data_IF_707694552176
#
_entry.id   IF_707694552176
#
_cell.length_a   1.000
_cell.length_b   1.000
_cell.length_c   1.000
_cell.angle_alpha   90.00
_cell.angle_beta   90.00
_cell.angle_gamma   90.00
#
_symmetry.space_group_name_H-M   'P 1'
#
loop_
_entity.id
_entity.type
_entity.pdbx_description
1 polymer ?
#
# COMPACT_ATOMS: atom_id res chain seq x y z
N UNK A 1 -5.16 16.82 87.01
CA UNK A 1 -5.20 15.98 85.98
C UNK A 1 -5.05 16.89 84.64
N UNK A 2 -3.84 17.31 84.53
CA UNK A 2 -2.75 16.67 83.33
C UNK A 2 -3.70 15.94 82.11
N UNK A 3 -3.24 16.44 81.37
CA UNK A 3 -2.24 16.44 80.18
C UNK A 3 -2.54 17.31 79.02
N UNK A 4 -1.82 18.37 78.40
CA UNK A 4 -0.56 18.33 77.57
C UNK A 4 -1.48 17.89 76.18
N UNK A 5 -0.93 18.80 74.97
CA UNK A 5 0.15 19.37 74.43
C UNK A 5 -0.30 20.60 73.49
N UNK A 6 0.23 21.09 72.70
CA UNK A 6 0.31 22.13 71.45
C UNK A 6 0.24 21.95 70.34
N UNK A 7 0.36 22.82 69.47
CA UNK A 7 0.75 24.01 69.11
C UNK A 7 0.55 24.46 67.41
N UNK A 8 0.52 25.30 66.99
CA UNK A 8 0.57 25.92 65.16
C UNK A 8 1.92 25.63 64.67
N UNK A 9 1.47 25.04 63.34
CA UNK A 9 1.71 26.03 62.53
C UNK A 9 1.65 24.99 60.67
N UNK A 10 2.08 25.52 59.99
CA UNK A 10 2.02 25.83 58.82
C UNK A 10 2.18 25.00 57.87
N UNK A 11 1.96 24.93 56.39
CA UNK A 11 2.54 24.54 55.02
C UNK A 11 2.96 23.21 54.62
N UNK A 12 2.60 22.94 53.51
CA UNK A 12 3.34 22.10 51.97
C UNK A 12 3.10 19.93 52.62
N UNK A 13 2.67 19.91 51.45
CA UNK A 13 3.03 19.02 50.37
C UNK A 13 1.73 18.19 49.72
N UNK A 14 1.92 18.22 48.16
CA UNK A 14 1.22 17.33 47.32
C UNK A 14 0.17 15.96 47.84
N UNK A 15 -0.69 16.18 46.84
CA UNK A 15 -0.45 14.68 45.83
C UNK A 15 -0.71 14.79 44.14
N UNK A 16 -0.11 14.06 43.78
CA UNK A 16 -0.40 13.41 42.63
C UNK A 16 -0.51 13.24 41.51
N UNK A 17 0.01 13.57 40.54
CA UNK A 17 0.00 13.92 38.54
C UNK A 17 -1.23 12.93 38.47
N UNK A 18 -2.95 13.47 37.62
CA UNK A 18 -3.64 12.94 36.91
C UNK A 18 -3.00 13.02 35.66
N UNK A 19 -2.25 12.16 34.60
CA UNK A 19 -2.15 12.29 33.32
C UNK A 19 -3.49 12.50 32.38
N UNK A 20 -3.54 13.55 31.79
CA UNK A 20 -4.75 13.34 30.33
C UNK A 20 -4.75 12.30 29.40
N UNK A 21 -5.83 11.59 29.56
CA UNK A 21 -5.85 10.74 28.32
C UNK A 21 -6.03 11.32 26.81
N UNK A 22 -5.24 10.64 26.63
CA UNK A 22 -4.93 10.78 24.83
C UNK A 22 -5.31 12.20 24.04
N UNK A 23 -5.53 13.02 24.05
CA UNK A 23 -6.32 13.44 22.71
C UNK A 23 -5.33 13.92 21.37
N UNK A 24 -5.00 12.35 20.64
CA UNK A 24 -4.26 12.44 19.67
C UNK A 24 -4.45 13.50 18.85
N UNK A 25 -3.99 14.42 18.78
CA UNK A 25 -3.93 15.66 17.68
C UNK A 25 -3.44 15.14 16.58
N UNK A 26 -4.67 14.71 15.52
CA UNK A 26 -4.11 14.83 14.16
C UNK A 26 -3.98 16.37 14.01
N UNK A 27 -2.62 16.79 13.87
CA UNK A 27 -1.53 17.78 13.18
C UNK A 27 -2.11 17.44 11.98
N UNK A 28 -2.57 18.04 11.30
CA UNK A 28 -2.72 18.02 9.65
C UNK A 28 -0.95 18.52 9.23
N UNK A 29 -0.16 17.48 9.43
CA UNK A 29 1.22 18.17 8.81
C UNK A 29 0.70 18.73 7.22
N UNK A 30 1.05 19.64 7.27
CA UNK A 30 0.76 20.61 5.44
C UNK A 30 1.90 19.82 5.04
N UNK A 31 1.30 18.77 4.35
CA UNK A 31 2.41 18.07 4.00
C UNK A 31 2.93 18.37 2.39
N UNK A 32 3.84 19.25 2.10
CA UNK A 32 4.06 19.97 1.27
C UNK A 32 4.67 19.15 -0.23
N UNK A 33 3.81 18.28 -0.52
CA UNK A 33 4.28 17.06 -1.74
C UNK A 33 5.22 18.26 -2.58
N UNK A 34 6.47 17.33 -3.23
CA UNK A 34 7.21 17.97 -3.95
C UNK A 34 6.50 17.94 -5.34
N UNK A 35 6.62 19.19 -6.02
CA UNK A 35 6.42 18.93 -7.31
C UNK A 35 7.08 17.74 -8.18
N UNK A 36 5.67 17.12 -9.45
CA UNK A 36 6.40 16.04 -9.77
C UNK A 36 6.18 14.56 -9.24
N UNK A 37 5.45 14.51 -8.00
CA UNK A 37 5.03 13.74 -7.13
C UNK A 37 4.31 12.58 -7.80
N UNK A 38 4.51 11.16 -8.54
CA UNK A 38 3.56 10.63 -9.06
C UNK A 38 2.22 10.01 -7.61
N UNK A 39 1.18 10.44 -8.19
CA UNK A 39 -0.09 9.55 -7.43
C UNK A 39 -1.62 9.18 -8.18
N UNK A 40 -2.19 8.60 -7.39
CA UNK A 40 -3.58 7.49 -8.43
C UNK A 40 -4.55 8.44 -7.37
N UNK A 41 -5.41 8.99 -8.47
CA UNK A 41 -6.56 9.43 -8.31
C UNK A 41 -7.89 8.68 -8.73
N UNK A 42 -8.63 9.33 -7.70
CA UNK A 42 -9.82 8.22 -8.35
C UNK A 42 -10.53 8.88 -10.16
N UNK A 43 -11.13 7.83 -10.60
CA UNK A 43 -11.46 8.20 -12.02
C UNK A 43 -12.86 7.63 -12.01
N UNK A 44 -14.00 7.59 -12.79
CA UNK A 44 -15.10 7.40 -13.20
C UNK A 44 -15.47 6.82 -14.04
N UNK A 45 -14.41 6.28 -14.90
CA UNK A 45 -14.61 5.42 -15.85
C UNK A 45 -13.22 3.69 -15.34
N UNK A 46 -12.22 4.58 -15.44
CA UNK A 46 -11.11 3.40 -15.07
C UNK A 46 -10.93 3.06 -13.26
N UNK A 47 -12.04 3.81 -12.85
CA UNK A 47 -11.74 3.78 -10.95
C UNK A 47 -10.24 4.70 -10.74
N UNK A 48 -9.34 4.46 -10.91
CA UNK A 48 -8.03 4.62 -10.75
C UNK A 48 -7.29 5.36 -12.26
N UNK A 49 -6.76 6.43 -12.03
CA UNK A 49 -6.14 7.21 -13.06
C UNK A 49 -4.59 7.75 -12.18
N UNK A 50 -3.80 7.62 -13.55
CA UNK A 50 -2.24 8.31 -12.98
C UNK A 50 -2.04 9.63 -13.21
N UNK A 51 -1.95 10.15 -11.78
CA UNK A 51 -1.38 11.74 -12.00
C UNK A 51 0.32 12.05 -11.69
N UNK A 52 0.24 13.41 -11.75
CA UNK A 52 1.84 13.65 -11.58
C UNK A 52 0.75 15.40 -10.79
N UNK A 53 1.66 15.49 -9.15
CA UNK A 53 1.51 16.76 -8.61
C UNK A 53 2.35 17.66 -9.62
N UNK A 54 1.65 18.82 -10.06
CA UNK A 54 2.16 20.24 -10.57
C UNK A 54 2.67 21.14 -9.32
N UNK A 55 1.39 21.14 -9.08
CA UNK A 55 2.03 22.75 -7.68
C UNK A 55 0.85 22.19 -6.67
N UNK A 56 1.76 21.95 -5.39
CA UNK A 56 0.97 22.04 -3.81
C UNK A 56 0.62 22.90 -3.07
N UNK A 57 -0.25 23.68 -2.84
CA UNK A 57 -0.33 24.76 -1.69
C UNK A 57 -1.25 24.15 -0.61
N UNK A 58 -1.00 25.64 0.46
CA UNK A 58 -1.50 24.56 1.61
C UNK A 58 -3.39 24.38 1.75
N UNK A 59 -3.95 25.20 0.57
CA UNK A 59 -5.40 25.48 0.58
C UNK A 59 -5.90 23.82 -1.32
N UNK A 60 -5.25 24.07 -2.26
CA UNK A 60 -5.47 23.35 -3.17
C UNK A 60 -4.09 22.54 -4.00
N UNK A 61 -4.22 21.46 -4.44
CA UNK A 61 -3.28 20.46 -5.07
C UNK A 61 -3.66 20.64 -6.75
N UNK A 62 -3.09 21.18 -6.98
CA UNK A 62 -3.18 20.49 -9.12
C UNK A 62 -2.30 20.21 -9.20
N UNK A 63 -2.88 18.57 -9.87
CA UNK A 63 -2.85 17.65 -10.76
C UNK A 63 -2.59 17.13 -12.12
N UNK A 64 -1.56 16.92 -12.69
CA UNK A 64 -2.04 16.36 -14.56
C UNK A 64 -2.22 14.72 -14.08
N UNK A 65 -3.39 14.53 -15.26
CA UNK A 65 -3.45 12.87 -15.34
C UNK A 65 -2.22 12.68 -16.35
N UNK A 66 -2.07 11.24 -16.68
CA UNK A 66 -1.17 11.08 -17.70
C UNK A 66 -2.21 10.77 -19.11
N UNK A 67 -3.19 10.74 -18.89
CA UNK A 67 -4.77 10.95 -20.05
C UNK A 67 -4.50 12.17 -20.93
N UNK A 68 -4.94 13.23 -19.77
CA UNK A 68 -4.96 14.77 -20.20
C UNK A 68 -3.54 15.55 -19.83
N UNK A 69 -2.50 15.40 -20.50
CA UNK A 69 -1.45 16.00 -20.00
C UNK A 69 -1.92 17.91 -19.83
N UNK A 70 -2.48 18.32 -20.70
CA UNK A 70 -3.19 19.82 -20.66
C UNK A 70 -4.19 19.88 -19.69
N UNK A 71 -4.82 18.83 -19.70
CA UNK A 71 -5.98 18.90 -18.05
C UNK A 71 -5.19 19.23 -16.65
N UNK A 72 -6.12 19.95 -16.14
CA UNK A 72 -5.54 20.21 -14.59
C UNK A 72 -7.04 20.37 -13.98
N UNK A 73 -6.70 19.05 -12.97
CA UNK A 73 -7.83 18.70 -11.97
C UNK A 73 -7.08 19.58 -10.07
N UNK A 74 -8.23 20.13 -9.53
CA UNK A 74 -7.71 20.76 -8.44
C UNK A 74 -8.60 19.74 -7.69
N UNK A 75 -7.51 19.44 -6.58
CA UNK A 75 -7.80 18.48 -5.10
C UNK A 75 -7.97 19.32 -3.97
N UNK A 76 -8.77 18.93 -3.03
CA UNK A 76 -8.80 19.83 -1.63
C UNK A 76 -8.05 19.17 -1.13
N UNK A 77 -7.39 20.05 -0.22
CA UNK A 77 -6.54 19.66 1.18
C UNK A 77 -6.55 18.10 1.87
N UNK A 78 -7.99 17.98 1.67
CA UNK A 78 -8.12 16.92 3.14
C UNK A 78 -8.69 15.69 1.81
N UNK A 79 -8.86 15.57 0.48
CA UNK A 79 -8.56 14.72 -0.44
C UNK A 79 -7.51 13.73 -0.08
N UNK A 80 -8.16 12.42 0.02
CA UNK A 80 -6.82 11.43 -0.01
C UNK A 80 -6.22 11.13 -1.13
N UNK A 81 -4.73 11.23 -1.28
CA UNK A 81 -4.01 11.10 -2.48
C UNK A 81 -3.02 9.80 -1.93
N UNK A 82 -3.07 8.97 -2.84
CA UNK A 82 -2.42 7.82 -2.96
C UNK A 82 -1.12 8.00 -3.71
N UNK A 83 0.04 7.50 -2.91
CA UNK A 83 1.38 7.66 -3.71
C UNK A 83 1.71 6.71 -4.78
N UNK A 84 2.47 6.85 -5.85
CA UNK A 84 2.55 6.02 -6.76
C UNK A 84 3.83 5.92 -6.86
N UNK A 85 4.43 4.29 -7.33
CA UNK A 85 6.07 3.99 -7.71
C UNK A 85 6.02 3.97 -8.90
N UNK A 86 7.02 4.63 -9.49
CA UNK A 86 7.30 4.25 -10.76
C UNK A 86 7.72 2.92 -11.29
N UNK A 87 7.38 3.06 -12.26
CA UNK A 87 7.34 1.33 -13.28
C UNK A 87 8.61 1.72 -13.28
N UNK A 88 9.51 0.02 -13.30
CA UNK A 88 11.24 -0.54 -13.40
C UNK A 88 10.75 -1.14 -14.69
N UNK A 89 11.28 -0.95 -15.34
CA UNK A 89 12.10 -1.83 -17.01
C UNK A 89 12.98 -2.69 -16.73
N UNK A 90 13.28 -3.82 -17.45
CA UNK A 90 14.16 -4.57 -17.51
C UNK A 90 14.52 -5.00 -19.00
N UNK A 91 14.97 -5.96 -19.20
CA UNK A 91 15.49 -6.42 -20.73
C UNK A 91 14.31 -7.00 -21.23
N UNK A 92 13.61 -7.89 -20.48
CA UNK A 92 11.98 -8.61 -20.71
C UNK A 92 11.04 -8.07 -20.46
N UNK A 93 10.85 -6.25 -20.76
CA UNK A 93 10.29 -5.38 -20.59
C UNK A 93 9.55 -5.39 -18.70
N UNK A 94 8.11 -5.09 -18.64
CA UNK A 94 7.87 -4.70 -17.53
C UNK A 94 8.04 -5.38 -16.22
N UNK A 95 8.58 -4.68 -15.24
CA UNK A 95 8.94 -5.82 -14.22
C UNK A 95 7.48 -5.73 -13.29
N UNK A 96 6.88 -7.07 -13.11
CA UNK A 96 5.59 -7.08 -11.83
C UNK A 96 6.05 -7.89 -10.95
N UNK A 97 6.36 -7.66 -10.00
CA UNK A 97 6.51 -8.37 -8.71
C UNK A 97 5.56 -9.40 -8.38
N UNK A 98 5.99 -10.70 -7.87
CA UNK A 98 5.29 -11.88 -7.35
C UNK A 98 4.80 -12.25 -6.41
N UNK A 99 5.16 -11.20 -5.83
CA UNK A 99 4.43 -11.07 -4.33
C UNK A 99 3.93 -9.53 -4.13
N UNK A 100 2.86 -9.42 -3.74
CA UNK A 100 2.19 -7.87 -3.97
C UNK A 100 2.49 -7.39 -2.40
N UNK A 101 3.34 -8.51 -1.51
CA UNK A 101 3.48 -7.69 -0.19
C UNK A 101 4.93 -6.79 -0.45
N UNK A 102 5.09 -7.35 -1.50
CA UNK A 102 6.63 -6.50 -1.80
C UNK A 102 6.35 -4.82 -2.38
N UNK A 103 4.93 -4.65 -2.67
CA UNK A 103 4.67 -3.29 -2.88
C UNK A 103 4.93 -2.13 -2.32
N UNK A 104 5.63 -1.00 -2.33
CA UNK A 104 6.10 -0.17 -1.56
C UNK A 104 4.82 0.82 -0.96
N UNK A 105 3.90 1.20 -1.62
CA UNK A 105 2.50 1.44 -1.16
C UNK A 105 1.43 -0.21 -1.22
N UNK A 106 0.84 0.11 0.06
CA UNK A 106 -0.10 -1.29 -0.44
C UNK A 106 -1.58 -1.13 0.02
N UNK A 107 -1.53 -0.15 -0.88
CA UNK A 107 -3.28 0.43 -1.16
C UNK A 107 -3.95 -0.04 -2.35
N UNK A 108 -5.13 0.67 -2.88
CA UNK A 108 -6.01 -0.10 -3.39
C UNK A 108 -5.75 0.19 -5.14
N UNK A 109 -5.11 1.48 -5.21
CA UNK A 109 -4.92 1.34 -6.67
C UNK A 109 -3.32 0.96 -6.89
N UNK A 110 -2.60 0.91 -6.18
CA UNK A 110 -1.61 0.02 -6.33
C UNK A 110 -1.24 -1.39 -6.39
N UNK A 111 -2.48 -2.53 -5.70
CA UNK A 111 -2.61 -3.34 -6.05
C UNK A 111 -3.11 -3.72 -7.42
N UNK A 112 -4.18 -3.30 -7.41
CA UNK A 112 -5.68 -3.27 -8.69
C UNK A 112 -4.30 -2.95 -9.99
N UNK A 113 -3.32 -1.74 -9.93
CA UNK A 113 -2.81 -1.72 -11.12
C UNK A 113 -1.37 -3.02 -11.53
N UNK A 114 -0.68 -3.56 -10.00
CA UNK A 114 -0.03 -4.88 -10.18
C UNK A 114 -0.84 -5.39 -10.27
N UNK A 115 -1.81 -5.88 -10.27
CA UNK A 115 -2.62 -6.91 -11.21
C UNK A 115 -3.03 -7.24 -12.43
N UNK A 116 -3.29 -5.99 -12.84
CA UNK A 116 -3.81 -5.81 -14.25
C UNK A 116 -2.18 -5.63 -15.04
N UNK A 117 -1.07 -5.05 -14.78
CA UNK A 117 0.19 -5.14 -15.03
C UNK A 117 0.79 -7.09 -15.56
N UNK A 118 0.06 -7.43 -14.35
CA UNK A 118 0.14 -9.09 -14.38
C UNK A 118 -0.38 -9.38 -15.33
N UNK A 119 -2.43 -9.40 -15.13
CA UNK A 119 -2.76 -9.96 -16.10
C UNK A 119 -2.22 -10.22 -17.72
N UNK A 120 -1.89 -8.31 -18.18
CA UNK A 120 -1.36 -8.10 -18.93
C UNK A 120 -0.40 -8.97 -20.03
N UNK A 121 0.36 -9.31 -19.20
CA UNK A 121 1.45 -10.18 -19.65
C UNK A 121 1.21 -11.74 -19.33
N UNK A 122 0.04 -12.65 -19.33
CA UNK A 122 -0.28 -13.99 -18.98
C UNK A 122 0.14 -14.24 -17.56
N UNK A 123 0.62 -13.63 -16.79
CA UNK A 123 0.87 -13.96 -14.73
C UNK A 123 -0.36 -13.75 -14.23
N UNK A 124 -1.17 -14.79 -14.13
CA UNK A 124 -2.58 -14.91 -13.60
C UNK A 124 -2.25 -15.61 -12.05
N UNK A 125 -1.00 -15.91 -11.72
CA UNK A 125 -0.56 -16.13 -10.40
C UNK A 125 0.10 -14.99 -9.43
N UNK A 126 -0.22 -15.00 -8.35
CA UNK A 126 0.58 -13.84 -7.69
C UNK A 126 -0.26 -13.96 -6.17
N UNK A 127 1.45 -13.67 -5.55
CA UNK A 127 1.44 -13.59 -3.71
C UNK A 127 0.64 -13.12 -3.35
N UNK A 128 0.00 -12.65 -2.23
CA UNK A 128 -0.25 -11.28 -1.43
C UNK A 128 0.33 -12.23 0.25
N UNK A 129 1.26 -12.27 0.80
CA UNK A 129 2.13 -13.37 1.68
C UNK A 129 1.58 -14.72 1.30
N UNK A 130 0.96 -15.19 2.44
CA UNK A 130 0.66 -16.48 2.64
C UNK A 130 -0.50 -16.97 1.52
N UNK A 131 -0.98 -15.89 1.25
CA UNK A 131 -2.54 -16.26 0.19
C UNK A 131 -1.93 -16.10 -1.25
N UNK A 132 -2.66 -17.50 -1.83
CA UNK A 132 -2.12 -16.83 -3.38
C UNK A 132 -3.50 -16.49 -4.14
N UNK A 133 -3.48 -16.10 -5.27
CA UNK A 133 -4.11 -14.96 -5.92
C UNK A 133 -4.55 -15.29 -7.63
N UNK A 134 -5.32 -16.17 -7.82
CA UNK A 134 -5.56 -16.53 -9.46
C UNK A 134 -6.72 -15.79 -9.84
N UNK A 135 -6.20 -15.01 -10.91
CA UNK A 135 -6.71 -14.29 -12.25
C UNK A 135 -7.18 -15.41 -13.15
N UNK A 136 -8.81 -15.02 -13.96
CA UNK A 136 -9.38 -15.98 -14.88
C UNK A 136 -8.98 -15.43 -15.86
N UNK A 137 -8.32 -16.29 -17.09
CA UNK A 137 -7.44 -15.69 -18.20
C UNK A 137 -8.97 -15.42 -19.13
N UNK A 138 -9.49 -16.12 -19.06
CA UNK A 138 -10.99 -16.54 -20.24
C UNK A 138 -9.89 -16.94 -21.80
N UNK A 139 -8.85 -17.41 -21.29
CA UNK A 139 -7.75 -17.99 -22.57
C UNK A 139 -7.36 -18.99 -21.79
N UNK A 140 -6.84 -19.78 -22.65
CA UNK A 140 -5.31 -20.88 -22.70
C UNK A 140 -4.46 -19.96 -22.43
N UNK A 141 -3.23 -20.17 -21.71
CA UNK A 141 -2.23 -19.62 -21.69
C UNK A 141 -1.21 -20.68 -21.89
N UNK A 142 -0.25 -21.26 -23.04
CA UNK A 142 0.86 -22.47 -23.86
C UNK A 142 1.77 -22.41 -22.40
N UNK A 143 2.13 -23.42 -22.11
CA UNK A 143 2.99 -23.77 -21.11
C UNK A 143 2.56 -23.39 -19.53
N UNK A 144 1.27 -22.86 -19.17
CA UNK A 144 1.14 -23.29 -18.07
C UNK A 144 1.31 -24.04 -16.90
N UNK A 145 0.46 -25.39 -17.72
CA UNK A 145 0.59 -26.47 -16.72
C UNK A 145 0.90 -27.58 -17.67
N UNK A 146 1.76 -27.52 -18.69
CA UNK A 146 2.67 -28.24 -19.03
C UNK A 146 3.38 -29.10 -17.71
N UNK A 147 3.87 -30.92 -18.39
CA UNK A 147 4.37 -31.53 -17.56
C UNK A 147 5.85 -30.87 -17.25
N UNK A 148 6.29 -30.30 -17.66
CA UNK A 148 7.96 -29.47 -17.36
C UNK A 148 7.51 -28.66 -16.63
N UNK A 149 6.78 -28.05 -16.29
CA UNK A 149 6.48 -27.31 -15.10
C UNK A 149 5.84 -27.62 -14.05
N UNK A 150 5.21 -28.50 -14.12
CA UNK A 150 4.69 -29.53 -12.99
C UNK A 150 5.88 -29.86 -12.30
N UNK A 151 6.91 -30.49 -13.20
CA UNK A 151 8.39 -31.33 -12.55
C UNK A 151 8.74 -30.10 -12.09
N UNK A 152 9.21 -29.19 -12.21
CA UNK A 152 9.60 -27.81 -11.81
C UNK A 152 9.17 -27.97 -10.27
N UNK A 153 7.92 -28.34 -9.99
CA UNK A 153 7.13 -27.26 -8.37
C UNK A 153 7.12 -28.98 -7.77
N UNK A 154 7.44 -29.96 -8.19
CA UNK A 154 7.83 -31.19 -7.40
C UNK A 154 9.08 -31.31 -6.74
N UNK A 155 9.47 -30.51 -6.09
CA UNK A 155 10.91 -30.25 -5.23
C UNK A 155 9.93 -30.24 -3.55
N UNK A 156 11.42 -30.56 -3.32
CA UNK A 156 11.57 -30.83 -1.52
C UNK A 156 11.55 -29.08 -0.77
N UNK A 157 12.02 -28.68 -2.02
CA UNK A 157 11.83 -26.55 -1.96
C UNK A 157 10.94 -26.07 -2.28
N UNK A 158 9.58 -25.04 -1.68
CA UNK A 158 9.18 -24.69 -1.85
C UNK A 158 9.38 -23.54 -3.35
N UNK A 159 9.32 -23.69 -4.28
CA UNK A 159 9.61 -22.65 -5.79
C UNK A 159 9.18 -20.86 -4.86
N UNK A 160 9.68 -19.75 -5.15
CA UNK A 160 9.55 -18.80 -4.70
C UNK A 160 8.21 -18.21 -5.84
N UNK A 161 8.30 -18.77 -7.20
CA UNK A 161 7.11 -18.17 -8.06
C UNK A 161 5.65 -18.95 -7.53
N UNK A 162 4.35 -18.02 -8.29
CA UNK A 162 3.19 -18.22 -7.47
C UNK A 162 2.49 -18.63 -8.34
N UNK A 163 1.79 -20.53 -8.22
CA UNK A 163 1.43 -21.50 -8.91
C UNK A 163 0.80 -21.94 -7.96
N UNK A 164 -0.38 -22.22 -8.40
CA UNK A 164 -1.13 -23.34 -7.41
C UNK A 164 -0.12 -24.94 -7.47
N UNK A 165 0.64 -25.11 -8.47
CA UNK A 165 1.35 -26.14 -8.23
C UNK A 165 2.33 -26.22 -6.98
N UNK A 166 2.42 -24.59 -6.19
CA UNK A 166 3.30 -24.61 -5.52
C UNK A 166 2.47 -24.78 -4.27
N UNK A 167 1.12 -24.32 -3.93
CA UNK A 167 0.01 -24.44 -3.31
C UNK A 167 -0.09 -26.11 -3.18
N UNK A 168 -0.75 -26.58 -4.10
CA UNK A 168 -0.72 -28.26 -4.06
C UNK A 168 0.44 -28.90 -3.06
N UNK A 169 1.83 -28.71 -3.91
CA UNK A 169 2.93 -29.71 -3.53
C UNK A 169 3.31 -28.94 -2.36
N UNK A 170 3.04 -28.20 -1.16
CA UNK A 170 3.18 -27.21 0.21
C UNK A 170 2.10 -28.13 0.86
N UNK A 171 0.95 -28.80 0.31
CA UNK A 171 -0.62 -29.10 1.02
C UNK A 171 -0.06 -31.00 1.12
N UNK A 172 0.34 -31.23 -0.12
CA UNK A 172 0.41 -33.14 0.04
C UNK A 172 1.36 -33.30 1.08
N UNK A 173 2.58 -32.41 1.61
CA UNK A 173 3.59 -33.04 2.52
C UNK A 173 3.09 -32.83 3.90
#
# INVERSE_FOLDING_TARGET
SVKQSDAFKAAACNPSVRSPHNSVLFAAMATHYAQGTLIWVKHEEEVWAQAEIVTSNDKEIIIKTVEDPNGRIVLGPSEPLFLRTSDVFTSEGLSVLDDLTQLTHLHEPAVLSSLQNRFDIDKIYTFTGPILIALNPFKMIPGLYDEEVLTSFISTKPSPKPHVFNTANSSYR
#
